data_IF_016135689112
#
_entry.id   IF_016135689112
#
_cell.length_a   1.000
_cell.length_b   1.000
_cell.length_c   1.000
_cell.angle_alpha   90.00
_cell.angle_beta   90.00
_cell.angle_gamma   90.00
#
_symmetry.space_group_name_H-M   'P 1'
#
loop_
_entity.id
_entity.type
_entity.pdbx_description
1 polymer ?
#
# COMPACT_ATOMS: atom_id res chain seq x y z
N UNK A 1 16.15 -5.57 19.32
CA UNK A 1 17.01 -5.35 17.81
C UNK A 1 18.05 -6.13 18.07
N UNK A 2 18.85 -5.91 19.46
CA UNK A 2 20.83 -6.56 19.75
C UNK A 2 20.51 -8.16 19.50
N UNK A 3 19.90 -9.42 19.94
CA UNK A 3 20.16 -10.29 20.16
C UNK A 3 20.04 -11.02 18.67
N UNK A 4 19.75 -10.51 17.60
CA UNK A 4 19.70 -11.05 16.37
C UNK A 4 20.74 -10.77 15.69
N UNK A 5 21.48 -9.82 15.77
CA UNK A 5 22.39 -9.17 15.42
C UNK A 5 23.81 -10.39 15.88
N UNK A 6 23.72 -9.96 17.27
CA UNK A 6 24.59 -10.90 17.57
C UNK A 6 24.97 -12.08 18.00
N UNK A 7 23.71 -12.99 17.74
CA UNK A 7 23.34 -14.49 17.22
C UNK A 7 24.01 -14.55 16.07
N UNK A 8 24.17 -13.69 15.17
CA UNK A 8 24.67 -13.17 13.83
C UNK A 8 26.06 -12.98 13.87
N UNK A 9 26.89 -12.35 14.58
CA UNK A 9 27.97 -12.04 14.92
C UNK A 9 28.81 -13.01 15.20
N UNK A 10 28.01 -13.38 16.41
CA UNK A 10 28.60 -15.21 16.61
C UNK A 10 28.44 -16.21 16.19
N UNK A 11 27.92 -16.09 15.02
CA UNK A 11 27.90 -17.16 14.14
C UNK A 11 27.30 -18.36 14.06
N UNK A 12 26.46 -18.16 15.20
CA UNK A 12 25.07 -18.75 15.91
C UNK A 12 23.82 -19.50 14.88
N UNK A 13 24.09 -20.35 13.98
CA UNK A 13 22.77 -20.40 12.62
C UNK A 13 21.95 -21.12 13.48
N UNK A 14 20.75 -21.41 12.75
CA UNK A 14 20.41 -23.27 12.81
C UNK A 14 20.72 -23.97 12.33
N UNK A 15 20.38 -24.83 13.43
CA UNK A 15 21.22 -26.65 13.44
C UNK A 15 20.49 -26.99 12.33
N UNK A 16 21.96 -27.67 11.40
CA UNK A 16 21.47 -28.54 9.91
C UNK A 16 20.78 -29.94 10.59
N UNK A 17 19.72 -29.87 9.61
CA UNK A 17 19.37 -31.04 9.96
C UNK A 17 18.92 -32.13 8.67
N UNK A 18 19.27 -33.09 8.33
CA UNK A 18 18.79 -33.98 6.74
C UNK A 18 17.29 -34.81 7.58
N UNK A 19 16.51 -34.47 6.27
CA UNK A 19 15.67 -35.14 5.94
C UNK A 19 15.40 -36.79 5.52
N UNK A 20 14.72 -37.59 5.94
CA UNK A 20 15.03 -39.14 5.41
C UNK A 20 15.39 -39.16 3.87
N UNK A 21 14.85 -38.02 2.72
CA UNK A 21 14.71 -37.93 1.49
C UNK A 21 16.51 -37.15 1.05
N UNK A 22 17.36 -36.86 1.78
CA UNK A 22 18.46 -36.14 1.87
C UNK A 22 18.30 -34.91 1.68
N UNK A 23 17.30 -34.42 1.87
CA UNK A 23 17.39 -32.33 1.81
C UNK A 23 17.63 -32.21 3.01
N UNK A 24 18.69 -31.15 3.24
CA UNK A 24 18.99 -30.09 4.30
C UNK A 24 18.01 -29.54 4.64
N UNK A 25 17.63 -29.10 5.74
CA UNK A 25 17.48 -27.84 6.15
C UNK A 25 17.93 -27.86 7.38
N UNK A 26 17.83 -26.52 7.64
CA UNK A 26 18.76 -25.85 8.55
C UNK A 26 20.05 -24.93 7.94
N UNK A 27 20.91 -24.44 8.99
CA UNK A 27 22.12 -23.47 8.54
C UNK A 27 21.90 -22.34 7.97
N UNK A 28 20.63 -21.78 7.97
CA UNK A 28 20.21 -19.73 7.87
C UNK A 28 20.36 -19.49 9.41
N UNK A 29 21.00 -18.54 9.22
CA UNK A 29 20.33 -17.17 10.62
C UNK A 29 18.86 -17.76 11.17
N UNK A 30 18.63 -18.01 12.25
CA UNK A 30 17.39 -17.31 12.81
C UNK A 30 15.94 -16.13 12.78
N UNK A 31 15.63 -16.37 12.05
CA UNK A 31 14.28 -14.93 11.92
C UNK A 31 14.05 -14.62 13.49
N UNK A 32 12.99 -13.93 13.45
CA UNK A 32 12.36 -12.77 14.61
C UNK A 32 11.64 -13.66 14.93
N UNK A 33 10.47 -14.60 14.23
CA UNK A 33 9.35 -15.00 14.85
C UNK A 33 9.80 -16.46 15.38
N UNK A 34 10.91 -17.40 14.93
CA UNK A 34 11.49 -18.01 15.38
C UNK A 34 12.40 -17.77 16.61
N UNK A 35 13.00 -17.13 16.98
CA UNK A 35 13.50 -16.25 18.02
C UNK A 35 12.39 -16.24 19.54
N UNK A 36 11.24 -15.61 18.88
CA UNK A 36 10.01 -15.07 19.79
C UNK A 36 9.54 -16.61 20.22
N UNK A 37 9.29 -17.86 19.37
CA UNK A 37 9.00 -18.98 19.50
C UNK A 37 9.90 -19.74 20.26
N UNK A 38 11.33 -19.36 20.61
CA UNK A 38 12.22 -20.34 21.36
C UNK A 38 12.57 -19.45 22.23
N UNK A 39 12.19 -18.65 22.74
CA UNK A 39 12.51 -17.44 24.07
C UNK A 39 10.86 -17.87 24.77
N UNK A 40 9.56 -18.19 24.46
CA UNK A 40 8.42 -18.12 24.83
C UNK A 40 7.79 -19.96 25.00
N UNK A 41 8.96 -20.54 24.60
CA UNK A 41 8.74 -22.12 24.51
C UNK A 41 8.96 -22.61 26.03
N UNK A 42 7.52 -23.27 26.71
CA UNK A 42 8.05 -23.66 28.00
C UNK A 42 8.14 -24.98 28.22
N UNK A 43 8.47 -25.71 26.77
CA UNK A 43 9.63 -27.21 27.40
C UNK A 43 10.88 -26.75 27.87
N UNK A 44 11.40 -25.18 27.83
CA UNK A 44 12.76 -25.34 28.54
C UNK A 44 12.78 -24.70 30.08
N UNK A 45 11.57 -24.60 30.73
CA UNK A 45 11.16 -24.96 32.50
C UNK A 45 10.55 -26.45 32.86
N UNK A 46 10.59 -27.16 31.75
CA UNK A 46 10.29 -28.15 31.83
C UNK A 46 8.84 -28.68 31.46
N UNK A 47 8.19 -27.76 31.06
CA UNK A 47 6.75 -28.07 30.88
C UNK A 47 6.00 -28.51 29.82
N UNK A 48 4.93 -29.24 29.36
CA UNK A 48 4.66 -29.37 28.37
C UNK A 48 3.10 -28.90 28.00
N UNK A 49 2.83 -28.12 26.70
CA UNK A 49 1.55 -27.48 27.18
C UNK A 49 0.96 -27.88 25.87
N UNK A 50 -0.54 -28.12 26.25
CA UNK A 50 -1.63 -28.74 25.65
C UNK A 50 -2.71 -27.93 25.30
N UNK A 51 -2.73 -26.92 24.14
CA UNK A 51 -4.28 -25.80 23.76
C UNK A 51 -3.21 -24.94 24.90
N UNK A 52 -4.35 -24.58 25.39
CA UNK A 52 -4.06 -23.41 26.50
C UNK A 52 -4.23 -23.76 27.91
N UNK A 53 -3.46 -24.78 28.39
CA UNK A 53 -3.26 -25.55 29.41
C UNK A 53 -1.12 -25.94 29.35
N UNK A 54 -1.14 -26.15 30.65
CA UNK A 54 0.61 -26.42 30.56
C UNK A 54 0.56 -27.66 31.84
N UNK A 55 1.90 -28.25 31.93
CA UNK A 55 1.45 -29.61 32.93
C UNK A 55 3.03 -30.01 32.70
N UNK A 56 3.52 -29.98 33.88
CA UNK A 56 4.78 -30.71 34.61
C UNK A 56 5.44 -32.12 32.98
N UNK A 57 6.08 -31.25 32.61
CA UNK A 57 6.49 -32.72 31.64
C UNK A 57 7.62 -34.06 32.09
N UNK A 58 7.93 -34.91 31.41
CA UNK A 58 8.94 -35.78 32.32
C UNK A 58 10.56 -35.47 32.42
N UNK A 59 10.49 -34.44 31.35
CA UNK A 59 12.11 -34.01 30.98
C UNK A 59 12.54 -33.17 31.94
N UNK A 60 13.84 -32.82 32.08
CA UNK A 60 13.90 -32.19 33.32
C UNK A 60 14.39 -30.84 32.77
N UNK A 61 14.24 -29.34 33.36
CA UNK A 61 13.95 -28.24 32.58
C UNK A 61 15.10 -27.62 32.26
N UNK A 62 15.55 -26.87 31.92
CA UNK A 62 17.13 -26.27 30.88
C UNK A 62 17.24 -24.95 31.49
N UNK A 63 16.28 -24.39 31.89
CA UNK A 63 16.29 -22.94 32.02
C UNK A 63 15.47 -23.48 33.76
N UNK A 64 15.61 -22.03 34.77
CA UNK A 64 14.33 -21.92 35.90
C UNK A 64 13.17 -21.14 35.39
N UNK A 65 12.42 -21.70 36.01
CA UNK A 65 11.11 -20.78 36.36
C UNK A 65 11.40 -18.87 36.61
N UNK A 66 12.13 -18.19 36.84
CA UNK A 66 12.35 -17.22 37.37
C UNK A 66 13.06 -16.89 36.40
N UNK A 67 13.87 -17.03 35.65
CA UNK A 67 15.20 -17.06 34.15
C UNK A 67 13.77 -16.78 32.87
N UNK A 68 12.91 -17.78 33.32
CA UNK A 68 11.79 -17.45 31.76
C UNK A 68 10.92 -16.80 32.05
N UNK A 69 10.36 -16.50 33.13
CA UNK A 69 9.15 -15.26 34.00
C UNK A 69 10.15 -13.90 33.50
N UNK A 70 10.74 -13.80 34.05
CA UNK A 70 12.02 -12.59 33.46
C UNK A 70 12.14 -12.06 31.75
N UNK A 71 12.37 -13.43 31.39
CA UNK A 71 12.34 -12.96 29.80
C UNK A 71 11.01 -12.91 29.08
N UNK A 72 9.71 -13.27 29.49
CA UNK A 72 8.23 -13.34 29.45
C UNK A 72 7.67 -11.62 29.46
N UNK A 73 8.22 -11.32 30.33
CA UNK A 73 7.95 -9.99 31.08
C UNK A 73 8.80 -8.47 30.21
N UNK A 74 9.86 -9.09 29.96
CA UNK A 74 10.77 -8.41 28.63
C UNK A 74 10.05 -8.69 27.62
N UNK A 75 9.54 -9.25 26.71
CA UNK A 75 8.60 -9.75 25.62
C UNK A 75 7.55 -8.93 25.55
N UNK A 76 7.07 -8.85 26.99
CA UNK A 76 5.17 -8.71 27.01
C UNK A 76 5.56 -6.81 27.13
N UNK A 77 6.70 -6.30 27.77
CA UNK A 77 6.67 -5.20 28.05
C UNK A 77 7.33 -4.07 26.26
N UNK A 78 7.58 -5.07 24.84
CA UNK A 78 8.12 -4.88 24.01
C UNK A 78 6.47 -5.01 22.79
N UNK A 79 5.32 -5.10 23.58
CA UNK A 79 4.18 -5.45 22.50
C UNK A 79 3.75 -4.03 22.85
N UNK A 80 3.60 -3.16 23.36
CA UNK A 80 3.22 -1.87 23.48
C UNK A 80 4.63 -0.87 23.22
N UNK A 81 4.56 -0.43 21.69
CA UNK A 81 5.71 0.99 22.05
C UNK A 81 6.81 1.24 21.17
N UNK A 82 6.65 1.57 19.86
CA UNK A 82 7.98 1.86 19.08
C UNK A 82 8.23 0.84 18.56
N UNK A 83 7.94 0.57 17.13
CA UNK A 83 8.82 0.35 16.10
C UNK A 83 9.85 1.54 15.25
N UNK A 84 11.36 1.08 16.36
CA UNK A 84 12.29 2.12 15.62
C UNK A 84 12.50 2.39 14.04
N UNK A 85 12.13 3.47 13.32
CA UNK A 85 12.15 3.45 11.69
C UNK A 85 13.36 3.98 11.08
N UNK A 86 14.26 3.40 11.32
CA UNK A 86 15.72 4.35 10.93
C UNK A 86 16.56 3.61 9.57
N UNK A 87 15.86 2.10 8.72
CA UNK A 87 16.08 2.07 7.84
C UNK A 87 15.53 0.71 6.26
N UNK A 88 14.01 1.42 6.56
CA UNK A 88 13.92 1.25 4.73
C UNK A 88 13.71 2.00 4.35
N UNK A 89 13.81 1.68 2.42
CA UNK A 89 14.18 2.48 1.46
C UNK A 89 12.89 3.34 1.06
N UNK A 90 11.30 2.58 1.42
CA UNK A 90 10.47 2.04 1.13
C UNK A 90 9.29 1.98 1.75
N UNK A 91 8.77 3.10 3.02
CA UNK A 91 8.01 2.94 4.24
C UNK A 91 6.53 3.63 4.08
N UNK A 92 5.28 3.30 4.48
CA UNK A 92 4.22 3.62 3.70
C UNK A 92 3.62 4.69 5.34
N UNK A 93 3.86 6.34 3.71
CA UNK A 93 3.55 7.10 4.88
C UNK A 93 2.76 7.32 6.52
N UNK A 94 1.29 6.65 6.50
CA UNK A 94 0.67 6.55 7.52
C UNK A 94 0.83 5.48 8.36
N UNK A 95 1.78 5.15 9.34
CA UNK A 95 1.55 3.59 9.25
C UNK A 95 1.23 3.93 10.86
N UNK A 96 -0.12 3.09 11.60
CA UNK A 96 -0.36 3.65 12.66
C UNK A 96 -1.31 4.64 12.78
N UNK A 97 -1.41 5.29 11.24
CA UNK A 97 -2.45 6.70 11.83
C UNK A 97 -3.83 6.09 10.88
N UNK A 98 -4.08 5.47 9.99
CA UNK A 98 -4.93 4.80 9.39
C UNK A 98 -5.98 4.11 10.26
N UNK A 99 -7.15 4.06 10.31
CA UNK A 99 -8.09 3.51 10.84
C UNK A 99 -9.58 3.15 10.16
N UNK A 100 -10.55 1.92 10.07
CA UNK A 100 -11.86 1.58 9.32
C UNK A 100 -12.44 2.91 10.44
N UNK A 101 -13.71 3.19 9.84
CA UNK A 101 -14.97 3.53 10.24
C UNK A 101 -15.42 3.30 11.11
N UNK A 102 -15.32 1.84 12.03
CA UNK A 102 -15.51 1.22 13.00
C UNK A 102 -14.38 1.28 13.92
N UNK A 103 -13.46 2.03 14.04
CA UNK A 103 -11.96 2.51 14.91
C UNK A 103 -11.62 1.49 14.59
N UNK A 104 -11.38 0.66 14.22
CA UNK A 104 -10.41 -0.76 13.68
C UNK A 104 -8.98 -0.31 12.99
N UNK A 105 -7.75 -0.28 13.82
CA UNK A 105 -6.82 0.42 13.02
C UNK A 105 -6.68 -1.03 11.53
N UNK A 106 -5.99 0.02 10.65
CA UNK A 106 -5.51 -0.66 9.50
C UNK A 106 -3.53 -0.66 9.94
N UNK A 107 -3.07 -2.11 9.81
CA UNK A 107 -1.69 -2.54 9.92
C UNK A 107 -1.27 -2.13 8.38
N UNK A 108 0.16 -1.39 8.76
CA UNK A 108 0.61 -1.36 7.59
C UNK A 108 1.36 -2.47 7.42
N UNK A 109 1.47 -3.53 6.14
CA UNK A 109 2.13 -4.31 5.74
C UNK A 109 2.99 -4.23 4.56
N UNK A 110 3.61 -5.09 3.71
CA UNK A 110 4.22 -5.25 2.08
C UNK A 110 4.28 -6.56 1.70
N UNK A 111 4.08 -6.81 0.77
CA UNK A 111 4.96 -8.42 0.02
C UNK A 111 5.66 -7.74 -1.29
N UNK A 112 6.86 -8.96 -1.23
CA UNK A 112 8.39 -8.75 -1.84
C UNK A 112 7.81 -9.61 -3.20
N UNK A 113 8.12 -9.04 -4.60
CA UNK A 113 7.71 -9.99 -5.38
C UNK A 113 8.76 -10.12 -6.38
N UNK A 114 9.71 -11.02 -7.02
CA UNK A 114 10.69 -11.17 -7.84
C UNK A 114 10.26 -10.56 -9.00
N UNK A 115 10.43 -9.44 -9.95
CA UNK A 115 10.13 -9.08 -10.84
C UNK A 115 11.41 -9.47 -12.06
N UNK A 116 11.42 -9.42 -13.81
CA UNK A 116 12.40 -9.53 -14.64
C UNK A 116 13.43 -8.14 -14.12
N UNK A 117 12.69 -7.27 -13.48
CA UNK A 117 13.24 -6.01 -13.28
C UNK A 117 14.03 -5.48 -12.01
N UNK A 118 13.70 -6.53 -10.88
CA UNK A 118 14.34 -6.79 -10.12
C UNK A 118 13.20 -7.52 -8.82
N UNK A 119 13.16 -7.05 -7.15
CA UNK A 119 12.48 -7.23 -6.71
C UNK A 119 11.08 -5.89 -6.59
N UNK A 120 10.16 -6.27 -6.73
CA UNK A 120 9.04 -5.29 -6.68
C UNK A 120 8.51 -5.34 -5.38
N UNK A 121 8.41 -4.26 -4.72
CA UNK A 121 7.78 -4.42 -3.34
C UNK A 121 6.47 -4.09 -2.95
N UNK A 122 5.40 -4.48 -2.84
CA UNK A 122 4.04 -4.34 -2.51
C UNK A 122 3.75 -3.59 -1.45
N UNK A 123 2.95 -2.33 -0.74
CA UNK A 123 2.59 -1.60 0.19
C UNK A 123 1.35 -2.11 0.60
N UNK A 124 0.60 -2.26 1.54
CA UNK A 124 -0.54 -2.10 1.90
C UNK A 124 -1.25 -1.98 3.59
N UNK A 125 -2.31 -1.07 3.69
CA UNK A 125 -2.91 -1.08 4.98
C UNK A 125 -4.32 -2.01 4.99
N UNK A 126 -3.87 -2.78 6.20
CA UNK A 126 -4.43 -4.21 6.34
C UNK A 126 -5.41 -4.34 7.64
N UNK A 127 -6.52 -4.21 7.24
CA UNK A 127 -7.78 -4.56 9.12
C UNK A 127 -6.54 -5.90 9.94
N UNK A 128 -6.69 -5.38 10.96
CA UNK A 128 -6.18 -6.28 11.84
C UNK A 128 -6.57 -7.39 11.64
N UNK A 129 -7.95 -8.02 12.04
CA UNK A 129 -8.59 -9.42 11.71
C UNK A 129 -7.88 -9.92 10.52
N UNK A 130 -8.19 -9.37 9.55
CA UNK A 130 -7.30 -10.31 8.30
C UNK A 130 -5.42 -9.90 8.18
N UNK A 131 -5.00 -9.42 8.75
CA UNK A 131 -3.79 -9.52 8.76
C UNK A 131 -3.60 -11.05 10.05
N UNK A 132 -3.88 -10.79 10.84
CA UNK A 132 -3.87 -12.80 12.08
C UNK A 132 -4.45 -13.50 11.05
N UNK A 133 -5.16 -13.56 9.73
CA UNK A 133 -5.70 -14.89 8.88
C UNK A 133 -6.99 -15.27 9.68
N UNK A 134 -7.88 -14.03 10.26
CA UNK A 134 -9.41 -14.76 10.66
C UNK A 134 -10.16 -14.18 9.02
N UNK A 135 -10.65 -15.69 9.10
CA UNK A 135 -11.55 -15.50 7.38
C UNK A 135 -13.04 -14.92 8.02
N UNK A 136 -13.59 -13.81 6.66
CA UNK A 136 -14.23 -13.20 6.60
C UNK A 136 -14.95 -12.77 7.51
N UNK A 137 -15.26 -10.67 7.99
CA UNK A 137 -15.89 -9.85 8.39
C UNK A 137 -15.62 -8.56 7.54
N UNK A 138 -15.93 -8.64 6.65
CA UNK A 138 -15.33 -7.09 6.01
C UNK A 138 -14.33 -6.50 6.20
N UNK A 139 -13.25 -7.14 6.15
CA UNK A 139 -11.51 -7.01 6.12
C UNK A 139 -11.35 -5.71 4.92
N UNK A 140 -10.60 -5.28 5.44
CA UNK A 140 -10.05 -3.96 4.00
C UNK A 140 -8.68 -4.61 3.81
N UNK A 141 -8.05 -4.80 2.82
CA UNK A 141 -6.81 -4.36 2.29
C UNK A 141 -6.69 -3.48 1.54
N UNK A 142 -5.78 -1.96 1.60
CA UNK A 142 -5.71 -0.84 0.79
C UNK A 142 -4.42 -0.90 0.12
N UNK A 143 -4.34 -0.58 -0.77
CA UNK A 143 -3.30 0.10 -1.87
C UNK A 143 -2.25 1.07 -0.76
N UNK A 144 -1.44 1.26 -0.30
CA UNK A 144 -0.62 2.00 0.79
C UNK A 144 -0.59 3.06 -0.14
N UNK A 145 0.01 3.19 -1.62
CA UNK A 145 0.58 3.80 -2.50
C UNK A 145 -1.17 5.35 -3.02
N UNK A 146 -1.91 4.53 -2.95
CA UNK A 146 -3.41 4.78 -3.64
C UNK A 146 -3.89 6.17 -2.49
N UNK A 147 -3.71 5.09 -1.76
CA UNK A 147 -4.58 5.93 -0.10
C UNK A 147 -3.36 7.02 -0.03
N UNK A 148 -2.47 6.79 0.38
CA UNK A 148 -1.45 7.85 0.26
C UNK A 148 -1.40 9.19 -0.52
N UNK A 149 -1.99 9.13 -1.59
CA UNK A 149 -1.88 9.78 -2.58
C UNK A 149 -3.60 10.56 -2.39
N UNK A 150 -4.05 9.73 -2.46
CA UNK A 150 -5.22 10.49 -1.95
C UNK A 150 -5.36 11.60 -0.57
N UNK A 151 -4.85 11.04 0.16
CA UNK A 151 -4.66 11.94 1.69
C UNK A 151 -3.76 13.30 1.32
N UNK A 152 -2.47 12.95 0.23
CA UNK A 152 -2.11 13.97 0.23
C UNK A 152 -2.25 15.21 -0.30
N UNK A 153 -3.26 14.66 -1.50
CA UNK A 153 -3.57 15.80 -2.52
C UNK A 153 -5.02 16.47 -1.94
N UNK A 154 -5.73 15.89 -0.91
CA UNK A 154 -6.89 16.65 0.19
C UNK A 154 -5.98 17.37 0.55
N UNK A 155 -4.92 16.73 1.46
CA UNK A 155 -3.90 17.92 2.37
C UNK A 155 -3.45 18.96 1.38
N UNK A 156 -2.70 19.02 0.10
CA UNK A 156 -2.16 20.36 -0.74
C UNK A 156 -3.66 21.12 -1.13
N UNK A 157 -4.41 20.51 -1.51
CA UNK A 157 -6.50 21.19 -1.76
C UNK A 157 -6.72 21.98 -0.94
N UNK A 158 -6.64 21.49 0.51
CA UNK A 158 -6.94 22.52 1.71
C UNK A 158 -5.65 23.49 2.38
N UNK A 159 -4.34 23.24 1.23
CA UNK A 159 -3.26 24.16 1.85
C UNK A 159 -3.35 25.27 1.13
N UNK A 160 -3.69 25.01 -0.50
CA UNK A 160 -4.10 25.86 -1.94
C UNK A 160 -5.27 26.90 -1.14
N UNK A 161 -6.38 26.60 -0.97
CA UNK A 161 -7.51 27.00 -0.31
C UNK A 161 -7.55 27.14 0.74
N UNK A 162 -6.71 27.41 2.07
CA UNK A 162 -7.30 27.53 3.26
C UNK A 162 -8.48 28.08 3.77
N UNK A 163 -9.08 28.83 3.18
CA UNK A 163 -10.37 29.64 3.46
C UNK A 163 -11.35 28.79 3.51
N UNK A 164 -11.41 27.99 2.25
CA UNK A 164 -12.66 27.17 1.35
C UNK A 164 -12.66 26.08 2.76
N UNK A 165 -11.05 25.42 3.30
CA UNK A 165 -11.32 24.32 4.06
C UNK A 165 -12.07 24.61 5.48
N UNK A 166 -12.30 25.96 5.46
CA UNK A 166 -12.09 26.40 7.20
C UNK A 166 -13.55 26.90 7.38
N UNK A 167 -14.56 26.52 6.39
CA UNK A 167 -16.10 27.16 6.32
C UNK A 167 -16.55 26.01 6.91
N UNK A 168 -16.46 25.91 8.36
CA UNK A 168 -17.88 25.38 9.18
C UNK A 168 -17.51 25.49 10.47
N UNK A 169 -16.35 25.16 11.68
CA UNK A 169 -15.50 25.77 12.49
C UNK A 169 -14.74 25.93 13.48
N UNK A 170 -13.50 26.93 12.44
CA UNK A 170 -12.42 27.23 12.15
C UNK A 170 -12.56 28.75 12.05
N UNK A 171 -11.36 29.92 13.06
CA UNK A 171 -11.91 30.65 12.74
C UNK A 171 -10.52 31.37 12.26
N UNK A 172 -9.96 30.36 11.01
CA UNK A 172 -9.37 30.95 9.58
C UNK A 172 -10.23 31.98 9.10
N UNK A 173 -11.63 31.82 9.07
CA UNK A 173 -11.95 33.07 7.81
C UNK A 173 -11.95 34.33 8.98
N UNK A 174 -11.51 34.70 9.90
CA UNK A 174 -11.29 36.09 10.64
C UNK A 174 -9.80 36.71 10.63
N UNK A 175 -9.25 35.74 10.26
CA UNK A 175 -7.64 36.08 10.81
C UNK A 175 -6.37 34.83 9.16
N UNK A 176 -7.19 35.07 8.27
CA UNK A 176 -6.16 35.08 7.06
C UNK A 176 -5.58 36.26 6.71
N UNK A 177 -4.71 36.39 7.32
CA UNK A 177 -3.27 37.41 7.03
C UNK A 177 -3.00 36.85 5.93
N UNK A 178 -2.65 38.09 4.63
CA UNK A 178 -1.99 37.38 3.51
C UNK A 178 -0.76 36.49 3.71
N UNK A 179 0.04 36.28 4.64
CA UNK A 179 1.17 35.95 5.17
C UNK A 179 0.90 34.54 5.40
N UNK A 180 -0.40 34.10 5.85
CA UNK A 180 -0.67 32.73 6.55
C UNK A 180 -0.72 32.41 5.13
N UNK A 181 -1.69 33.07 3.79
CA UNK A 181 -2.20 32.38 2.50
C UNK A 181 -0.96 31.79 2.07
N UNK A 182 -0.04 32.67 2.00
CA UNK A 182 1.68 32.80 0.96
C UNK A 182 1.97 31.25 1.79
N UNK A 183 2.06 31.49 3.37
CA UNK A 183 2.61 29.88 3.79
C UNK A 183 2.09 28.71 3.34
N UNK A 184 1.06 29.06 3.79
CA UNK A 184 -0.31 27.63 2.59
C UNK A 184 0.49 27.33 1.41
N UNK A 185 0.78 28.22 0.74
CA UNK A 185 0.68 27.87 -0.36
C UNK A 185 2.48 27.21 -0.69
N UNK A 186 3.03 28.24 -0.47
CA UNK A 186 4.44 27.75 0.33
C UNK A 186 4.86 26.00 0.77
N UNK A 187 3.84 25.69 1.65
CA UNK A 187 3.85 24.31 1.98
C UNK A 187 3.32 23.41 1.15
N UNK A 188 2.08 23.60 0.71
CA UNK A 188 1.67 22.87 -0.78
C UNK A 188 2.76 22.77 -1.99
N UNK A 189 3.24 23.77 -2.10
CA UNK A 189 4.55 24.11 -3.36
C UNK A 189 5.62 22.60 -3.12
N UNK A 190 5.69 22.70 -1.25
CA UNK A 190 7.33 21.94 -0.81
C UNK A 190 7.08 20.49 -1.44
N UNK A 191 5.13 20.24 -0.86
CA UNK A 191 4.69 18.82 -0.94
C UNK A 191 4.02 18.49 -2.46
N UNK A 192 4.37 19.38 -3.11
CA UNK A 192 4.55 18.78 -4.52
C UNK A 192 5.90 18.37 -5.33
N UNK A 193 7.01 19.36 -4.91
CA UNK A 193 8.20 19.66 -5.57
C UNK A 193 9.37 18.61 -4.96
N UNK A 194 9.11 17.85 -4.16
CA UNK A 194 9.89 16.55 -3.21
C UNK A 194 9.15 15.66 -3.51
N UNK A 195 9.95 14.41 -3.37
CA UNK A 195 9.88 12.94 -3.12
C UNK A 195 9.05 13.26 -1.67
N UNK A 196 7.80 12.47 -1.57
CA UNK A 196 6.92 12.47 -0.23
C UNK A 196 8.02 12.23 0.86
N UNK A 197 8.87 11.28 0.47
CA UNK A 197 9.96 10.74 1.73
C UNK A 197 10.64 11.46 2.54
N UNK A 198 11.12 12.66 1.37
CA UNK A 198 11.61 13.61 2.53
C UNK A 198 10.77 14.42 3.60
N UNK A 199 9.25 14.68 3.45
CA UNK A 199 8.83 15.74 4.04
C UNK A 199 7.78 14.56 4.85
N UNK A 200 8.28 13.50 4.97
CA UNK A 200 7.31 12.32 5.63
C UNK A 200 7.31 12.54 7.72
N UNK A 201 7.68 13.19 7.89
CA UNK A 201 7.84 13.38 9.09
C UNK A 201 6.97 14.50 9.33
N UNK A 202 7.30 15.74 8.75
CA UNK A 202 5.86 17.15 8.64
C UNK A 202 4.81 16.37 8.52
N UNK A 203 4.67 15.36 7.16
CA UNK A 203 3.11 15.02 6.99
C UNK A 203 2.85 14.56 8.03
N UNK A 204 3.31 13.33 8.88
CA UNK A 204 3.24 13.04 9.88
C UNK A 204 2.81 13.48 10.77
N UNK A 205 3.21 14.66 11.24
CA UNK A 205 3.21 15.32 12.54
C UNK A 205 1.74 16.35 12.31
N UNK A 206 1.13 16.65 11.02
CA UNK A 206 0.42 16.96 10.60
C UNK A 206 -1.12 16.35 10.31
N UNK A 207 -0.55 14.83 9.92
CA UNK A 207 -2.02 13.88 10.05
C UNK A 207 -1.71 13.15 11.28
N UNK A 208 -3.07 13.60 12.25
CA UNK A 208 -3.42 12.97 13.31
C UNK A 208 -4.49 11.76 12.90
N UNK A 209 -5.15 11.30 12.29
CA UNK A 209 -5.79 10.16 12.13
C UNK A 209 -6.18 10.29 10.44
N UNK A 210 -6.58 8.82 9.85
CA UNK A 210 -7.14 8.93 8.43
C UNK A 210 -8.20 7.77 8.83
N UNK A 211 -9.37 8.21 8.72
CA UNK A 211 -10.50 7.14 8.89
C UNK A 211 -11.23 6.23 7.15
N UNK A 212 -11.34 5.26 7.28
CA UNK A 212 -11.51 5.08 5.81
C UNK A 212 -12.69 4.06 6.22
N UNK A 213 -13.87 4.73 5.35
CA UNK A 213 -15.19 4.07 5.03
C UNK A 213 -15.09 3.36 3.62
N UNK A 214 -16.76 2.76 3.08
CA UNK A 214 -16.55 2.35 2.14
C UNK A 214 -16.22 3.21 1.15
N UNK A 215 -17.40 4.64 0.97
CA UNK A 215 -18.14 5.40 0.33
C UNK A 215 -17.39 6.94 0.60
N UNK A 216 -16.55 7.16 1.76
CA UNK A 216 -15.62 8.21 2.13
C UNK A 216 -14.45 7.67 3.09
N UNK A 217 -13.33 9.33 2.69
CA UNK A 217 -12.14 9.37 3.82
C UNK A 217 -12.10 9.89 4.32
N UNK A 218 -11.62 10.24 5.95
CA UNK A 218 -12.09 11.71 6.52
C UNK A 218 -10.40 11.60 7.08
N UNK A 219 -9.91 12.86 6.97
CA UNK A 219 -8.41 13.21 7.31
C UNK A 219 -8.66 14.06 8.67
N UNK A 220 -8.01 13.56 9.42
CA UNK A 220 -8.15 14.29 10.63
C UNK A 220 -6.71 14.87 10.69
N UNK A 221 -6.35 16.56 10.69
CA UNK A 221 -5.57 16.85 10.99
C UNK A 221 -5.16 17.71 11.72
N UNK A 222 -4.20 17.71 12.69
CA UNK A 222 -3.75 18.50 13.89
C UNK A 222 -3.38 19.93 13.22
N UNK A 223 -4.63 20.63 14.02
CA UNK A 223 -5.10 22.28 14.31
C UNK A 223 -3.99 23.17 14.62
N UNK A 224 -3.20 22.34 15.44
CA UNK A 224 -2.27 23.17 16.43
C UNK A 224 -1.00 22.84 15.47
N UNK A 225 -0.62 22.31 14.88
CA UNK A 225 0.39 21.69 14.13
C UNK A 225 0.53 22.57 13.07
N UNK A 226 -0.47 23.15 12.08
CA UNK A 226 -1.11 24.06 11.05
C UNK A 226 -0.98 24.84 11.49
N UNK A 227 -1.56 25.87 12.52
CA UNK A 227 -1.24 26.97 12.67
C UNK A 227 0.23 27.60 12.85
N UNK A 228 1.16 26.70 13.86
CA UNK A 228 2.23 26.99 13.87
C UNK A 228 2.86 26.55 12.91
N UNK A 229 2.79 25.91 11.84
CA UNK A 229 3.75 26.06 10.41
C UNK A 229 3.07 27.36 9.50
N UNK A 230 1.79 27.49 9.43
CA UNK A 230 1.36 29.21 9.50
C UNK A 230 1.77 30.22 9.50
N UNK A 231 2.11 30.42 11.29
CA UNK A 231 2.20 31.38 12.52
C UNK A 231 1.11 31.87 12.38
N UNK A 232 -0.10 30.80 12.68
CA UNK A 232 -1.20 31.60 13.22
C UNK A 232 -1.22 31.56 14.66
N UNK A 233 -1.34 32.60 15.50
CA UNK A 233 -2.06 32.13 16.57
C UNK A 233 -3.48 31.55 16.72
N UNK A 234 -3.47 30.00 17.08
CA UNK A 234 -5.12 29.36 17.59
C UNK A 234 -5.82 30.24 18.50
N UNK A 235 -6.91 30.22 18.48
CA UNK A 235 -8.04 30.67 19.79
C UNK A 235 -7.79 29.17 20.50
N UNK A 236 -7.77 29.31 22.02
CA UNK A 236 -8.09 28.86 23.00
C UNK A 236 -9.43 27.82 22.62
N UNK A 237 -10.26 29.06 22.26
CA UNK A 237 -11.74 27.63 22.11
C UNK A 237 -11.97 26.83 20.62
N UNK A 238 -10.69 27.05 19.71
CA UNK A 238 -10.38 26.52 18.58
C UNK A 238 -9.94 24.85 19.09
N UNK A 239 -10.79 24.23 18.15
CA UNK A 239 -10.62 22.32 18.57
C UNK A 239 -9.47 22.27 17.80
N UNK A 240 -9.12 20.96 18.37
CA UNK A 240 -7.55 20.27 18.09
C UNK A 240 -7.32 20.02 16.23
N UNK A 241 -8.70 19.30 16.31
CA UNK A 241 -8.62 18.79 14.71
C UNK A 241 -9.30 19.17 13.90
N UNK A 242 -8.88 19.49 12.92
CA UNK A 242 -9.57 20.06 11.11
C UNK A 242 -10.26 18.88 11.07
N UNK A 243 -10.85 18.37 10.47
CA UNK A 243 -11.35 17.35 9.78
C UNK A 243 -11.81 17.42 8.08
N UNK A 244 -10.92 17.18 7.25
CA UNK A 244 -10.93 17.15 6.32
C UNK A 244 -12.12 15.55 6.02
N UNK A 245 -12.84 16.25 4.95
CA UNK A 245 -13.96 14.55 4.45
C UNK A 245 -13.77 15.03 2.72
N UNK A 246 -13.43 13.48 2.22
CA UNK A 246 -13.58 13.23 0.86
C UNK A 246 -14.30 12.12 0.78
N UNK A 247 -15.07 12.40 -0.51
CA UNK A 247 -15.90 10.73 -1.31
C UNK A 247 -14.91 9.81 -1.79
N UNK A 248 -14.95 8.51 -1.40
CA UNK A 248 -13.71 8.20 -1.84
C UNK A 248 -14.21 6.40 -1.71
N UNK A 249 -14.47 6.11 -3.27
CA UNK A 249 -15.55 4.58 -3.16
C UNK A 249 -14.22 3.49 -3.60
N UNK A 250 -14.45 2.62 -2.08
CA UNK A 250 -13.39 1.46 -2.48
C UNK A 250 -14.10 0.25 -3.58
N UNK A 251 -13.53 0.62 -5.11
CA UNK A 251 -13.86 -0.66 -5.90
C UNK A 251 -12.72 -1.98 -5.79
N UNK A 252 -13.77 -2.83 -5.82
CA UNK A 252 -12.44 -4.22 -5.57
C UNK A 252 -12.52 -4.65 -7.37
N UNK A 253 -11.02 -3.92 -7.75
CA UNK A 253 -11.11 -4.36 -9.30
C UNK A 253 -9.74 -5.36 -9.00
N UNK A 254 -9.39 -6.49 -9.41
CA UNK A 254 -8.63 -7.51 -9.61
C UNK A 254 -7.86 -7.84 -8.03
N UNK A 255 -8.33 -7.91 -6.92
CA UNK A 255 -7.87 -7.99 -5.80
C UNK A 255 -7.00 -7.04 -5.02
N UNK A 256 -6.99 -5.40 -5.50
CA UNK A 256 -6.67 -4.11 -5.00
C UNK A 256 -7.36 -3.35 -5.16
N UNK A 257 -7.91 -2.75 -3.81
CA UNK A 257 -9.05 -1.38 -3.91
C UNK A 257 -8.32 -0.24 -4.16
N UNK A 258 -8.98 0.92 -5.14
CA UNK A 258 -8.73 1.59 -6.08
C UNK A 258 -9.90 2.78 -4.99
N UNK A 259 -8.95 3.85 -5.16
CA UNK A 259 -9.76 5.47 -4.68
C UNK A 259 -10.20 6.16 -5.21
N UNK A 260 -11.90 6.44 -5.81
CA UNK A 260 -11.98 7.17 -6.96
C UNK A 260 -12.93 8.67 -6.46
N UNK A 261 -12.60 9.60 -6.77
CA UNK A 261 -13.39 11.24 -6.84
C UNK A 261 -14.48 10.90 -7.06
N UNK A 262 -15.39 12.00 -7.26
CA UNK A 262 -16.96 12.12 -7.03
C UNK A 262 -17.21 12.02 -8.68
N UNK A 263 -16.08 12.15 -9.49
CA UNK A 263 -15.98 12.47 -10.98
C UNK A 263 -15.41 11.41 -11.99
N UNK A 264 -15.49 9.93 -11.09
CA UNK A 264 -14.46 9.11 -11.43
C UNK A 264 -12.50 8.98 -11.98
N UNK A 265 -12.17 10.61 -11.69
CA UNK A 265 -11.27 10.32 -12.24
C UNK A 265 -10.22 10.06 -10.99
N UNK A 266 -8.76 9.90 -11.28
CA UNK A 266 -7.61 9.54 -10.25
C UNK A 266 -7.29 11.12 -10.09
N UNK A 267 -7.09 11.24 -8.51
CA UNK A 267 -6.36 12.20 -8.06
C UNK A 267 -5.10 12.86 -8.42
N UNK A 268 -3.96 11.99 -8.73
CA UNK A 268 -3.04 12.02 -10.66
C UNK A 268 -3.13 11.48 -10.86
N UNK A 269 -3.44 11.62 -12.51
CA UNK A 269 -3.61 10.85 -13.60
C UNK A 269 -1.92 10.30 -13.97
N UNK A 270 -1.36 9.32 -13.56
CA UNK A 270 0.22 9.06 -13.51
C UNK A 270 -0.05 7.73 -15.00
N UNK A 271 0.72 8.33 -15.67
CA UNK A 271 0.66 7.60 -17.11
C UNK A 271 0.52 6.26 -16.39
N UNK A 272 -0.09 4.93 -17.10
CA UNK A 272 0.12 3.29 -16.49
C UNK A 272 0.88 3.17 -17.75
N UNK A 273 2.49 3.35 -17.47
CA UNK A 273 3.50 3.28 -18.39
C UNK A 273 3.34 1.10 -18.69
N UNK A 274 3.21 0.37 -17.63
CA UNK A 274 2.68 -0.58 -18.07
C UNK A 274 1.60 -1.12 -19.42
N UNK A 275 0.41 -0.77 -18.83
CA UNK A 275 -0.75 -0.27 -20.25
C UNK A 275 -0.31 -0.13 -21.65
N UNK A 276 1.14 1.37 -21.15
CA UNK A 276 1.63 1.61 -22.99
C UNK A 276 2.24 1.12 -23.39
N UNK A 277 3.30 0.13 -22.63
CA UNK A 277 4.15 -0.98 -23.11
C UNK A 277 3.49 -1.85 -23.44
N UNK A 278 2.57 -2.25 -23.44
CA UNK A 278 1.66 -3.60 -23.82
C UNK A 278 0.83 -2.93 -25.00
N UNK A 279 0.65 -1.78 -25.34
CA UNK A 279 -0.11 -0.81 -26.59
C UNK A 279 1.25 -1.00 -27.47
N UNK A 280 2.42 -0.51 -27.32
CA UNK A 280 3.48 -0.61 -27.85
C UNK A 280 4.12 -1.91 -28.33
N UNK A 281 3.72 -3.15 -27.52
CA UNK A 281 4.20 -4.63 -27.40
C UNK A 281 3.51 -5.22 -28.38
N UNK A 282 2.01 -4.80 -28.36
CA UNK A 282 1.07 -5.43 -29.48
C UNK A 282 1.28 -5.07 -30.95
N UNK A 283 1.36 -3.48 -30.98
CA UNK A 283 2.28 -3.12 -32.48
C UNK A 283 2.54 -3.26 -33.28
N UNK A 284 4.00 -3.46 -32.25
CA UNK A 284 5.27 -4.38 -32.63
C UNK A 284 4.85 -5.75 -33.21
N UNK A 285 4.36 -6.55 -32.29
CA UNK A 285 4.00 -7.78 -32.40
C UNK A 285 3.11 -8.14 -33.87
N UNK A 286 2.13 -7.03 -33.89
CA UNK A 286 1.21 -7.00 -35.45
C UNK A 286 1.79 -6.60 -36.30
N UNK A 287 3.04 -5.54 -36.28
CA UNK A 287 3.63 -5.69 -37.50
C UNK A 287 4.24 -6.37 -37.78
N UNK A 288 4.96 -7.66 -36.66
CA UNK A 288 6.42 -8.38 -37.27
C UNK A 288 5.30 -9.74 -37.83
N UNK A 289 3.89 -9.62 -37.71
CA UNK A 289 2.85 -10.86 -38.03
C UNK A 289 2.60 -10.68 -39.55
N UNK A 290 2.61 -9.34 -39.87
CA UNK A 290 2.36 -8.74 -41.36
C UNK A 290 3.53 -9.15 -42.21
N UNK A 291 4.58 -8.26 -41.60
CA UNK A 291 5.72 -8.20 -42.86
C UNK A 291 6.89 -9.30 -42.80
N UNK A 292 7.14 -10.14 -41.72
CA UNK A 292 7.75 -11.16 -41.10
C UNK A 292 7.19 -12.95 -42.16
N UNK A 293 7.51 -13.23 -43.14
CA UNK A 293 6.88 -14.25 -43.96
C UNK A 293 7.08 -15.49 -43.10
N UNK A 294 6.21 -16.12 -42.53
CA UNK A 294 6.37 -17.76 -41.59
C UNK A 294 6.77 -17.06 -40.38
N UNK A 295 6.25 -16.01 -39.71
CA UNK A 295 6.35 -15.85 -38.04
C UNK A 295 4.81 -16.18 -38.00
N UNK A 296 4.79 -16.91 -36.49
CA UNK A 296 3.38 -17.35 -36.03
C UNK A 296 3.69 -16.66 -34.73
N UNK A 297 2.74 -16.40 -33.69
CA UNK A 297 2.10 -16.41 -32.47
C UNK A 297 3.28 -17.47 -31.55
N UNK A 298 3.30 -18.13 -31.87
CA UNK A 298 4.04 -19.36 -31.24
C UNK A 298 5.48 -18.70 -31.14
N UNK A 299 6.53 -18.59 -33.00
CA UNK A 299 7.72 -17.65 -32.45
C UNK A 299 7.70 -16.66 -31.62
N UNK A 300 6.44 -15.74 -31.70
CA UNK A 300 6.70 -14.45 -30.91
C UNK A 300 6.64 -14.84 -29.75
N UNK A 301 5.82 -15.98 -29.20
CA UNK A 301 5.52 -15.92 -27.32
C UNK A 301 6.85 -17.26 -27.51
N UNK A 302 7.26 -17.94 -27.82
CA UNK A 302 9.23 -17.84 -27.65
C UNK A 302 10.12 -17.22 -27.77
N UNK A 303 10.34 -16.29 -28.84
CA UNK A 303 10.48 -15.01 -28.61
C UNK A 303 11.08 -13.88 -27.36
N UNK A 304 9.71 -14.15 -27.01
CA UNK A 304 9.52 -13.32 -26.11
C UNK A 304 9.51 -13.90 -24.19
N UNK A 305 9.60 -15.32 -24.45
CA UNK A 305 9.62 -16.07 -23.42
C UNK A 305 8.22 -16.17 -22.35
N UNK A 306 7.28 -16.08 -23.19
CA UNK A 306 5.80 -16.10 -22.85
C UNK A 306 5.63 -16.94 -23.66
N UNK A 307 3.68 -16.87 -22.74
CA UNK A 307 2.95 -18.44 -23.13
C UNK A 307 2.18 -17.50 -24.50
N UNK A 308 1.66 -18.32 -25.47
CA UNK A 308 0.98 -18.42 -26.66
C UNK A 308 -0.44 -17.50 -26.41
N UNK A 309 -1.18 -17.99 -25.12
CA UNK A 309 -2.26 -17.65 -24.54
C UNK A 309 -1.76 -15.50 -24.29
N UNK A 310 -0.78 -15.60 -23.54
CA UNK A 310 -0.39 -14.23 -23.01
C UNK A 310 -0.22 -13.25 -24.38
N UNK A 311 0.76 -13.83 -25.92
CA UNK A 311 0.66 -13.19 -26.58
C UNK A 311 -0.68 -12.39 -27.69
N UNK A 312 -1.32 -14.14 -27.81
CA UNK A 312 -2.80 -13.52 -28.51
C UNK A 312 -3.57 -12.68 -27.33
N UNK A 313 -3.49 -12.67 -26.66
CA UNK A 313 -3.94 -11.14 -25.45
C UNK A 313 -3.59 -10.30 -25.54
N UNK A 314 -2.72 -9.99 -25.50
CA UNK A 314 -1.72 -8.67 -25.55
C UNK A 314 -2.05 -8.03 -27.21
N UNK A 315 -1.58 -9.06 -28.24
CA UNK A 315 -2.24 -8.89 -29.51
C UNK A 315 -3.48 -8.20 -29.98
N UNK A 316 -4.47 -8.38 -29.19
CA UNK A 316 -5.35 -6.93 -29.34
C UNK A 316 -5.75 -5.80 -29.08
N UNK A 317 -4.61 -5.47 -28.04
CA UNK A 317 -4.48 -3.67 -28.05
C UNK A 317 -4.19 -3.39 -29.29
N UNK A 318 -3.30 -3.88 -30.30
CA UNK A 318 -2.94 -3.40 -31.31
C UNK A 318 -4.25 -2.76 -31.86
N UNK A 319 -5.54 -2.79 -31.75
CA UNK A 319 -6.78 -2.80 -32.39
C UNK A 319 -7.26 -1.28 -31.41
N UNK A 320 -7.06 -0.96 -30.66
CA UNK A 320 -7.17 -0.26 -29.45
C UNK A 320 -7.36 1.65 -31.18
N UNK A 321 -8.65 2.12 -31.05
CA UNK A 321 -9.16 3.05 -31.40
C UNK A 321 -8.12 4.59 -31.29
N UNK A 322 -7.67 5.32 -32.18
CA UNK A 322 -6.56 6.43 -31.83
C UNK A 322 -7.01 7.41 -30.41
N UNK A 323 -8.49 7.42 -30.23
CA UNK A 323 -9.32 7.84 -29.00
C UNK A 323 -8.64 7.42 -27.80
N UNK A 324 -9.04 6.24 -27.80
CA UNK A 324 -9.00 5.24 -26.44
C UNK A 324 -7.37 5.48 -26.14
N UNK A 325 -6.08 5.32 -27.06
CA UNK A 325 -5.42 5.26 -27.07
C UNK A 325 -4.47 6.80 -26.62
N UNK A 326 -4.92 7.61 -26.85
CA UNK A 326 -5.09 9.01 -26.73
C UNK A 326 -5.65 9.37 -25.25
N UNK A 327 -6.48 8.99 -24.80
CA UNK A 327 -7.70 9.11 -23.32
C UNK A 327 -6.38 8.05 -22.45
N UNK A 328 -6.05 6.76 -23.08
CA UNK A 328 -4.89 6.21 -21.97
C UNK A 328 -3.78 7.14 -21.75
N UNK A 329 -2.69 7.95 -22.73
CA UNK A 329 -1.57 8.88 -22.83
C UNK A 329 -1.71 10.07 -22.44
N UNK A 330 -2.68 10.90 -21.89
CA UNK A 330 -3.84 12.13 -21.48
C UNK A 330 -4.40 11.47 -20.25
N UNK A 331 -4.19 10.27 -19.66
CA UNK A 331 -4.60 9.59 -18.20
C UNK A 331 -6.08 10.10 -17.87
N UNK A 332 -6.80 10.00 -19.20
CA UNK A 332 -8.14 10.30 -18.71
C UNK A 332 -9.21 8.88 -19.43
N UNK A 333 -8.80 7.96 -19.10
CA UNK A 333 -9.20 6.33 -19.41
C UNK A 333 -9.65 6.36 -18.13
N UNK A 334 -11.42 5.85 -18.19
CA UNK A 334 -11.41 4.98 -16.54
C UNK A 334 -11.07 3.95 -16.14
N UNK A 335 -11.15 4.33 -14.47
CA UNK A 335 -10.58 3.21 -14.18
C UNK A 335 -10.36 1.81 -14.19
N UNK A 336 -11.73 1.44 -14.76
CA UNK A 336 -11.77 0.32 -14.78
C UNK A 336 -11.11 -0.40 -16.06
N UNK A 337 -10.81 0.32 -16.87
CA UNK A 337 -10.02 0.06 -18.07
C UNK A 337 -8.53 -0.13 -18.11
N UNK A 338 -7.97 -1.20 -17.61
CA UNK A 338 -6.97 -1.78 -16.54
C UNK A 338 -6.40 -2.57 -18.15
N UNK A 339 -5.05 -3.02 -18.14
CA UNK A 339 -4.27 -3.91 -18.78
C UNK A 339 -5.40 -5.38 -18.92
N UNK A 340 -5.42 -5.97 -17.68
CA UNK A 340 -6.45 -7.39 -17.35
C UNK A 340 -7.86 -7.04 -18.35
N UNK A 341 -8.40 -5.70 -17.86
CA UNK A 341 -9.83 -5.13 -18.10
C UNK A 341 -9.40 -5.60 -20.02
N UNK A 342 -8.70 -5.17 -20.68
CA UNK A 342 -8.60 -4.67 -21.99
C UNK A 342 -8.05 -6.33 -22.91
N UNK A 343 -7.45 -6.48 -21.97
CA UNK A 343 -6.82 -8.12 -22.47
C UNK A 343 -7.77 -9.00 -22.53
N UNK A 344 -9.32 -9.04 -21.76
CA UNK A 344 -10.11 -10.25 -21.93
C UNK A 344 -11.05 -10.56 -23.24
N UNK A 345 -11.33 -11.57 -22.92
CA UNK A 345 -12.08 -12.20 -24.35
C UNK A 345 -13.19 -10.52 -25.02
N UNK A 346 -13.58 -10.75 -26.10
CA UNK A 346 -14.17 -9.49 -26.42
C UNK A 346 -14.21 -7.98 -25.66
N UNK A 347 -13.38 -7.88 -25.00
CA UNK A 347 -12.88 -6.52 -24.87
C UNK A 347 -12.83 -5.47 -25.63
N UNK A 348 -12.29 -5.59 -26.70
CA UNK A 348 -11.83 -4.54 -27.36
C UNK A 348 -13.02 -5.35 -29.15
N UNK A 349 -13.85 -4.59 -29.05
CA UNK A 349 -14.70 -4.13 -30.18
C UNK A 349 -14.26 -4.54 -31.52
N UNK A 350 -14.39 -4.72 -32.83
CA UNK A 350 -13.78 -4.57 -34.28
C UNK A 350 -14.05 -2.95 -34.40
N UNK A 351 -14.84 -2.19 -33.97
CA UNK A 351 -15.62 -0.94 -35.10
C UNK A 351 -15.10 -0.03 -33.70
N UNK A 352 -14.64 1.16 -33.94
CA UNK A 352 -14.02 2.55 -33.10
C UNK A 352 -14.70 2.87 -32.37
N UNK A 353 -16.04 3.07 -32.94
CA UNK A 353 -16.87 3.97 -32.26
C UNK A 353 -17.36 3.30 -31.62
N UNK A 354 -17.81 1.86 -31.55
CA UNK A 354 -18.30 0.96 -30.52
C UNK A 354 -17.47 0.72 -29.52
N UNK A 355 -15.76 0.90 -30.01
CA UNK A 355 -14.67 0.98 -28.85
C UNK A 355 -15.09 2.17 -28.01
N UNK A 356 -14.89 3.52 -28.52
CA UNK A 356 -15.55 4.17 -27.46
C UNK A 356 -16.73 4.19 -26.99
N UNK A 357 -17.82 4.14 -27.44
CA UNK A 357 -19.06 3.71 -26.11
C UNK A 357 -19.05 2.94 -25.15
N UNK A 358 -18.07 1.53 -25.45
CA UNK A 358 -17.59 0.62 -24.72
C UNK A 358 -17.06 1.16 -23.36
N UNK A 359 -15.93 1.45 -23.89
CA UNK A 359 -14.98 1.65 -23.70
C UNK A 359 -14.27 2.96 -22.35
N UNK A 360 -14.58 4.14 -23.13
CA UNK A 360 -15.05 5.26 -22.23
C UNK A 360 -16.21 5.94 -22.04
N UNK A 361 -17.40 6.04 -22.75
CA UNK A 361 -18.72 5.97 -22.78
C UNK A 361 -19.81 5.02 -21.63
N UNK A 362 -18.83 3.85 -21.58
CA UNK A 362 -20.19 2.71 -21.60
C UNK A 362 -20.10 2.01 -20.14
N UNK A 363 -20.37 2.76 -19.09
CA UNK A 363 -20.42 2.05 -17.73
C UNK A 363 -20.68 3.11 -16.80
N UNK A 364 -22.02 3.65 -17.12
CA UNK A 364 -22.79 4.34 -15.90
C UNK A 364 -23.47 3.27 -15.41
N UNK A 365 -22.93 2.53 -13.90
CA UNK A 365 -23.63 1.87 -13.45
C UNK A 365 -22.79 1.11 -12.20
#
# INVERSE_FOLDING_TARGET
>A
RLLYNELLSDGLLKPVRLSTTGRAHGGAPFNRSELYNLISNRVYVGDIVHKEKHWPGLHPAIIDNETFERAQQLISGHVKGDRSPQNAAERSLLPGRVVSHAGDPLIATHTCKKTPSGNRRYRYYVSKHLHLGERDRGGMRIPALELEQVVMSRLIEMLDNPIAASEGNYAIGAIVTNGAVQRSQELAATFRSRRIDHHRPLVRSLIKKVVVSETTLSIQVDWRVLCSLLKIAPDPSDEDILTIETTARLTRSGRVLRMIQADSSLIRPTVDLTLVRLIVKARDWWQRLQQERGIMVSTIAQQEGVNHSYVTRVLRLAFLSPHIVQAIIDCQQPIWMESGALCAPDAIAPDWEQQKQRLLLGRAA
#
